data_IF_512500706025
#
_entry.id   IF_512500706025
#
_cell.length_a   1.000
_cell.length_b   1.000
_cell.length_c   1.000
_cell.angle_alpha   90.00
_cell.angle_beta   90.00
_cell.angle_gamma   90.00
#
_symmetry.space_group_name_H-M   'P 1'
#
loop_
_entity.id
_entity.type
_entity.pdbx_description
1 polymer ?
#
# COMPACT_ATOMS: atom_id res chain seq x y z
N UNK A 1 -33.20 21.40 -21.59
CA UNK A 1 -33.53 21.29 -20.20
C UNK A 1 -32.22 20.40 -19.00
N UNK A 2 -31.33 21.09 -18.51
CA UNK A 2 -30.78 20.60 -17.76
C UNK A 2 -31.57 20.26 -16.19
N UNK A 3 -32.57 21.28 -16.05
CA UNK A 3 -33.18 21.45 -15.41
C UNK A 3 -34.54 20.95 -15.72
N UNK A 4 -35.49 20.30 -15.22
CA UNK A 4 -36.83 20.18 -14.84
C UNK A 4 -37.65 20.34 -13.54
N UNK A 5 -38.72 20.87 -13.63
CA UNK A 5 -39.48 21.15 -12.74
C UNK A 5 -40.40 22.78 -13.36
N UNK A 6 -41.78 22.28 -13.09
CA UNK A 6 -42.60 24.19 -13.16
C UNK A 6 -42.51 24.99 -12.06
N UNK A 7 -41.97 25.22 -11.61
CA UNK A 7 -42.01 26.53 -10.69
C UNK A 7 -42.19 27.67 -11.58
N UNK A 8 -43.33 28.55 -11.39
CA UNK A 8 -43.87 29.66 -11.86
C UNK A 8 -44.39 29.95 -10.65
N UNK A 9 -44.45 31.54 -10.89
CA UNK A 9 -44.99 32.77 -9.79
C UNK A 9 -45.88 33.08 -10.72
N UNK A 10 -47.10 32.99 -10.60
CA UNK A 10 -48.19 33.83 -11.65
C UNK A 10 -48.57 35.14 -10.96
N UNK A 11 -47.95 36.16 -12.16
CA UNK A 11 -47.77 37.60 -11.58
C UNK A 11 -49.14 38.04 -12.83
N UNK A 12 -49.61 38.69 -11.66
CA UNK A 12 -51.10 39.41 -12.56
C UNK A 12 -51.46 41.05 -12.12
N UNK A 13 -51.31 42.07 -12.57
CA UNK A 13 -52.15 43.35 -12.32
C UNK A 13 -53.37 43.64 -11.47
N UNK A 14 -53.67 43.44 -10.47
CA UNK A 14 -55.05 43.42 -9.73
C UNK A 14 -56.07 45.00 -9.89
N UNK A 15 -55.27 45.71 -9.92
CA UNK A 15 -55.51 47.15 -10.75
C UNK A 15 -54.27 48.11 -11.33
N UNK A 16 -54.23 48.34 -12.43
CA UNK A 16 -53.42 49.46 -12.91
C UNK A 16 -52.22 48.56 -14.12
N UNK A 17 -51.21 49.48 -14.57
CA UNK A 17 -50.98 48.84 -15.65
C UNK A 17 -49.00 48.16 -15.18
N UNK A 18 -48.99 48.16 -13.94
CA UNK A 18 -47.05 48.87 -13.48
C UNK A 18 -46.21 47.29 -13.58
N UNK A 19 -47.01 46.21 -13.69
CA UNK A 19 -46.55 44.60 -14.31
C UNK A 19 -46.45 44.74 -15.50
N UNK A 20 -47.17 45.30 -16.34
CA UNK A 20 -47.31 45.23 -17.85
C UNK A 20 -46.13 46.19 -18.43
N UNK A 21 -46.18 47.39 -17.51
CA UNK A 21 -44.93 48.58 -18.10
C UNK A 21 -43.44 48.09 -17.52
N UNK A 22 -43.37 47.66 -16.73
CA UNK A 22 -42.30 46.80 -16.09
C UNK A 22 -41.60 45.69 -17.16
N UNK A 23 -42.54 45.09 -18.11
CA UNK A 23 -42.41 44.06 -18.90
C UNK A 23 -42.10 42.31 -18.00
N UNK A 24 -42.90 42.48 -16.92
CA UNK A 24 -42.85 41.36 -16.07
C UNK A 24 -43.76 40.55 -16.02
N UNK A 25 -45.08 41.13 -16.93
CA UNK A 25 -46.17 40.30 -17.47
C UNK A 25 -45.70 38.90 -18.12
N UNK A 26 -46.41 37.88 -18.83
CA UNK A 26 -46.30 36.90 -19.50
C UNK A 26 -47.21 37.02 -20.89
N UNK A 27 -47.53 38.22 -20.59
CA UNK A 27 -48.64 38.77 -22.04
C UNK A 27 -48.93 39.95 -21.86
N UNK A 28 -48.73 41.03 -22.62
CA UNK A 28 -48.93 42.31 -22.80
C UNK A 28 -47.82 42.95 -23.70
N UNK A 29 -47.91 44.56 -24.20
CA UNK A 29 -47.87 45.19 -24.84
C UNK A 29 -46.21 44.92 -24.89
N UNK A 30 -45.43 44.98 -24.11
CA UNK A 30 -44.39 44.96 -23.01
C UNK A 30 -43.56 43.48 -22.43
N UNK A 31 -44.90 42.78 -22.96
CA UNK A 31 -44.27 41.30 -22.57
C UNK A 31 -42.55 40.72 -23.08
N UNK A 32 -42.44 40.38 -22.11
CA UNK A 32 -40.57 39.55 -22.52
C UNK A 32 -41.24 37.94 -22.95
N UNK A 33 -40.28 37.56 -24.01
CA UNK A 33 -40.31 36.76 -24.33
C UNK A 33 -40.69 35.54 -23.53
N UNK A 34 -41.73 34.71 -24.04
CA UNK A 34 -42.52 33.39 -23.05
C UNK A 34 -41.02 32.77 -22.62
N UNK A 35 -41.11 31.91 -20.92
CA UNK A 35 -40.45 31.48 -20.46
C UNK A 35 -40.88 30.03 -20.58
N UNK A 36 -40.13 28.94 -21.56
CA UNK A 36 -40.75 27.86 -21.77
C UNK A 36 -40.31 27.42 -20.10
N UNK A 37 -41.57 27.01 -19.54
CA UNK A 37 -41.49 26.53 -18.16
C UNK A 37 -41.30 25.19 -18.36
N UNK A 38 -40.11 24.35 -17.22
CA UNK A 38 -39.74 23.22 -17.15
C UNK A 38 -41.20 22.43 -16.65
N UNK A 39 -40.80 21.04 -18.05
CA UNK A 39 -42.03 20.06 -17.42
C UNK A 39 -41.25 18.92 -17.24
N UNK A 40 -41.98 18.09 -16.07
CA UNK A 40 -41.56 16.55 -15.66
C UNK A 40 -40.93 15.69 -16.33
N UNK A 41 -40.07 14.94 -16.29
CA UNK A 41 -39.87 13.75 -16.95
C UNK A 41 -40.77 12.82 -16.39
N UNK A 42 -41.71 12.17 -17.30
CA UNK A 42 -42.27 11.18 -17.20
C UNK A 42 -41.75 10.25 -18.14
N UNK A 43 -41.69 8.63 -17.13
CA UNK A 43 -40.90 7.76 -17.88
C UNK A 43 -42.15 6.44 -17.92
N UNK A 44 -41.93 5.42 -18.63
CA UNK A 44 -42.87 4.27 -17.46
C UNK A 44 -42.00 3.13 -18.41
N UNK A 45 -41.42 2.36 -17.37
CA UNK A 45 -41.19 0.58 -17.12
C UNK A 45 -41.53 -0.30 -17.56
N UNK A 46 -42.02 -1.52 -18.67
CA UNK A 46 -42.65 -2.52 -18.72
C UNK A 46 -41.96 -3.23 -17.33
N UNK A 47 -43.33 -3.83 -17.26
CA UNK A 47 -43.42 -4.99 -15.72
C UNK A 47 -42.35 -4.15 -14.58
N UNK A 48 -42.77 -3.20 -14.33
CA UNK A 48 -42.21 -2.58 -13.27
C UNK A 48 -43.22 -1.11 -13.01
N UNK A 49 -43.74 -1.17 -12.14
CA UNK A 49 -44.85 -0.25 -11.62
C UNK A 49 -46.67 -0.52 -12.19
N UNK A 50 -46.66 -1.50 -12.60
CA UNK A 50 -47.87 -1.71 -13.27
C UNK A 50 -47.99 -0.95 -14.76
N UNK A 51 -46.57 -0.63 -15.26
CA UNK A 51 -46.95 0.20 -16.43
C UNK A 51 -47.62 1.68 -16.22
N UNK A 52 -47.55 2.01 -14.94
CA UNK A 52 -48.00 3.49 -14.65
C UNK A 52 -46.54 4.25 -15.05
N UNK A 53 -46.63 6.07 -14.95
CA UNK A 53 -46.06 6.87 -15.23
C UNK A 53 -45.36 7.17 -13.81
N UNK A 54 -44.01 7.23 -14.29
CA UNK A 54 -42.82 7.63 -13.24
C UNK A 54 -42.62 9.12 -13.39
N UNK A 55 -42.94 9.91 -12.67
CA UNK A 55 -42.72 11.43 -12.41
C UNK A 55 -41.68 11.52 -11.82
N UNK A 56 -40.76 12.99 -12.54
CA UNK A 56 -39.21 13.21 -11.75
C UNK A 56 -39.41 14.49 -12.12
N UNK A 57 -38.62 15.61 -11.24
CA UNK A 57 -38.41 16.72 -11.67
C UNK A 57 -36.91 16.82 -11.90
N UNK A 58 -36.23 15.83 -12.27
CA UNK A 58 -34.75 15.69 -13.13
C UNK A 58 -34.93 14.93 -14.04
N UNK A 59 -33.88 14.86 -15.11
CA UNK A 59 -33.59 13.83 -16.31
C UNK A 59 -32.54 12.68 -15.56
N UNK A 60 -32.20 13.21 -14.38
CA UNK A 60 -30.85 11.82 -13.69
C UNK A 60 -31.84 11.10 -12.80
N UNK A 61 -32.30 9.94 -13.19
CA UNK A 61 -33.61 9.39 -12.07
C UNK A 61 -32.44 8.27 -11.34
N UNK A 62 -31.96 8.11 -10.08
CA UNK A 62 -31.57 7.35 -9.41
C UNK A 62 -32.03 6.54 -8.32
N UNK A 63 -33.56 6.90 -8.16
CA UNK A 63 -33.86 6.23 -6.78
C UNK A 63 -35.20 5.82 -6.95
N UNK A 64 -35.62 5.52 -8.63
CA UNK A 64 -36.08 4.08 -9.14
C UNK A 64 -36.19 3.06 -9.02
N UNK A 65 -34.95 2.47 -9.58
CA UNK A 65 -34.63 1.35 -9.72
C UNK A 65 -33.23 0.97 -8.70
N UNK A 66 -33.42 -0.05 -8.04
CA UNK A 66 -31.70 -0.26 -6.86
C UNK A 66 -30.52 -0.32 -7.78
N UNK A 67 -29.55 0.52 -7.92
CA UNK A 67 -28.37 -0.04 -8.18
C UNK A 67 -28.40 0.56 -9.45
N UNK A 68 -29.32 1.23 -10.03
CA UNK A 68 -29.87 1.59 -11.96
C UNK A 68 -29.59 2.89 -11.59
N UNK A 69 -29.10 4.27 -12.30
CA UNK A 69 -28.86 5.52 -12.47
C UNK A 69 -29.59 5.72 -13.93
N UNK A 70 -30.86 6.20 -14.40
CA UNK A 70 -30.78 6.06 -15.77
C UNK A 70 -30.56 7.55 -16.00
N UNK A 71 -29.56 7.98 -17.02
CA UNK A 71 -30.04 9.37 -17.43
C UNK A 71 -31.01 9.51 -19.03
N UNK A 72 -31.71 10.69 -19.06
CA UNK A 72 -33.05 10.91 -19.99
C UNK A 72 -32.36 11.68 -20.68
N UNK A 73 -31.92 11.54 -22.01
CA UNK A 73 -31.77 12.03 -23.06
C UNK A 73 -32.93 12.99 -23.85
N UNK A 74 -33.25 12.36 -24.26
CA UNK A 74 -34.53 12.85 -25.57
C UNK A 74 -35.96 11.74 -24.89
N UNK A 75 -36.95 12.60 -25.41
CA UNK A 75 -38.37 12.45 -25.10
C UNK A 75 -38.43 11.37 -26.38
N UNK A 76 -39.04 10.11 -26.51
CA UNK A 76 -39.94 9.51 -27.99
C UNK A 76 -40.98 8.57 -27.34
N UNK A 77 -42.32 8.69 -27.55
CA UNK A 77 -43.22 8.02 -27.06
C UNK A 77 -43.52 6.79 -28.11
N UNK A 78 -43.01 6.93 -28.78
CA UNK A 78 -42.79 5.60 -30.11
C UNK A 78 -42.24 4.49 -30.07
N UNK A 79 -41.36 4.66 -29.62
CA UNK A 79 -39.77 4.02 -29.13
C UNK A 79 -40.13 3.32 -27.80
N UNK A 80 -39.85 2.05 -27.36
CA UNK A 80 -39.44 1.33 -26.62
C UNK A 80 -37.76 1.20 -26.77
N UNK A 81 -37.10 1.63 -25.38
CA UNK A 81 -35.63 1.07 -25.31
C UNK A 81 -35.64 0.13 -23.93
N UNK A 82 -34.54 -0.77 -25.00
CA UNK A 82 -34.67 -2.02 -23.76
C UNK A 82 -32.81 -1.73 -22.84
N UNK A 83 -33.24 -1.45 -21.69
CA UNK A 83 -32.31 -1.49 -20.82
C UNK A 83 -31.61 -3.17 -20.49
N UNK A 84 -30.43 -3.49 -20.65
CA UNK A 84 -30.24 -4.71 -19.97
C UNK A 84 -28.80 -4.63 -19.03
N UNK A 85 -29.52 -5.03 -18.00
CA UNK A 85 -28.84 -5.18 -16.74
C UNK A 85 -28.11 -6.37 -16.77
N UNK A 86 -26.68 -6.70 -16.60
CA UNK A 86 -26.21 -7.83 -16.65
C UNK A 86 -24.63 -7.48 -16.29
N UNK A 87 -23.99 -9.11 -15.94
CA UNK A 87 -22.21 -8.64 -14.91
C UNK A 87 -21.45 -8.53 -16.30
N UNK A 88 -20.56 -7.67 -15.46
CA UNK A 88 -19.62 -6.39 -16.43
C UNK A 88 -18.52 -7.77 -16.47
N UNK A 89 -18.18 -8.64 -17.68
CA UNK A 89 -17.14 -9.99 -17.22
C UNK A 89 -16.40 -9.51 -18.08
N UNK A 90 -15.92 -8.49 -18.45
CA UNK A 90 -14.72 -7.39 -18.93
C UNK A 90 -14.25 -6.86 -18.13
N UNK A 91 -14.76 -6.23 -17.55
CA UNK A 91 -13.91 -5.83 -15.97
C UNK A 91 -13.66 -7.10 -15.17
N UNK A 92 -14.13 -8.25 -14.88
CA UNK A 92 -14.01 -9.14 -14.09
C UNK A 92 -12.76 -9.79 -14.67
N UNK A 93 -12.35 -9.97 -16.21
CA UNK A 93 -11.47 -10.86 -16.78
C UNK A 93 -10.41 -9.44 -16.63
N UNK A 94 -10.31 -8.23 -16.89
CA UNK A 94 -9.42 -7.23 -16.74
C UNK A 94 -8.83 -7.45 -15.11
N UNK A 95 -9.88 -7.62 -14.24
CA UNK A 95 -9.29 -7.35 -12.79
C UNK A 95 -8.34 -8.58 -12.78
N UNK A 96 -8.75 -9.53 -13.01
CA UNK A 96 -8.07 -11.12 -13.10
C UNK A 96 -6.72 -11.24 -13.21
N UNK A 97 -7.11 -10.36 -14.38
CA UNK A 97 -4.93 -10.30 -15.36
C UNK A 97 -4.76 -9.15 -14.40
N UNK A 98 -5.04 -8.36 -14.29
CA UNK A 98 -4.17 -7.36 -13.31
C UNK A 98 -3.45 -8.72 -12.12
N UNK A 99 -4.47 -9.01 -11.45
CA UNK A 99 -4.27 -9.83 -9.95
C UNK A 99 -3.40 -10.77 -10.35
N UNK A 100 -3.30 -11.48 -11.82
CA UNK A 100 -1.96 -12.21 -12.01
C UNK A 100 -0.53 -11.52 -11.92
N UNK A 101 -0.89 -10.59 -12.89
CA UNK A 101 0.28 -9.32 -13.29
C UNK A 101 1.07 -9.24 -11.96
N UNK A 102 0.23 -8.41 -10.95
CA UNK A 102 0.60 -8.10 -9.93
C UNK A 102 1.19 -9.45 -8.52
N UNK A 103 0.66 -10.32 -8.84
CA UNK A 103 1.23 -11.61 -8.48
C UNK A 103 2.61 -12.11 -8.79
N UNK A 104 2.64 -12.46 -10.08
CA UNK A 104 3.76 -12.30 -10.63
C UNK A 104 4.85 -11.34 -10.27
N UNK A 105 4.47 -10.32 -10.27
CA UNK A 105 5.28 -9.26 -10.43
C UNK A 105 6.07 -9.24 -8.90
N UNK A 106 5.32 -9.59 -7.65
CA UNK A 106 5.72 -9.47 -6.03
C UNK A 106 6.75 -10.49 -6.02
N UNK A 107 6.09 -11.76 -6.55
CA UNK A 107 6.61 -13.30 -6.37
C UNK A 107 8.29 -12.66 -7.12
N UNK A 108 8.44 -12.82 -8.44
CA UNK A 108 9.41 -12.27 -9.16
C UNK A 108 10.66 -11.15 -8.55
N UNK A 109 10.10 -10.32 -7.92
CA UNK A 109 10.80 -9.19 -6.89
C UNK A 109 11.36 -10.18 -6.15
N UNK A 110 10.45 -10.73 -5.56
CA UNK A 110 10.88 -11.53 -3.84
C UNK A 110 12.24 -12.53 -4.22
N UNK A 111 11.80 -12.97 -5.49
CA UNK A 111 12.69 -14.58 -5.64
C UNK A 111 13.91 -13.78 -6.59
N UNK A 112 14.10 -12.39 -7.04
CA UNK A 112 15.19 -11.71 -7.50
C UNK A 112 16.15 -11.32 -6.16
N UNK A 113 15.38 -10.68 -5.57
CA UNK A 113 15.89 -10.70 -3.91
C UNK A 113 16.43 -11.59 -3.12
N UNK A 114 15.72 -12.59 -3.19
CA UNK A 114 16.34 -13.68 -2.23
C UNK A 114 17.65 -14.23 -2.92
N UNK A 115 17.73 -14.22 -4.13
CA UNK A 115 19.22 -15.25 -5.14
C UNK A 115 20.01 -14.19 -5.58
N UNK A 116 20.02 -12.78 -5.55
CA UNK A 116 21.12 -11.90 -5.71
C UNK A 116 22.66 -11.68 -5.03
N UNK A 117 23.23 -11.97 -5.86
CA UNK A 117 24.72 -12.15 -5.17
C UNK A 117 25.09 -10.90 -5.06
N UNK A 118 25.77 -10.83 -3.66
CA UNK A 118 26.65 -9.71 -3.22
C UNK A 118 27.50 -9.53 -4.08
N UNK A 119 27.56 -8.11 -4.41
CA UNK A 119 29.44 -7.42 -5.26
C UNK A 119 30.59 -7.38 -4.35
N UNK A 120 31.58 -8.50 -4.56
CA UNK A 120 32.80 -8.40 -4.51
C UNK A 120 32.97 -7.26 -4.55
N UNK A 121 33.87 -5.99 -3.18
CA UNK A 121 34.07 -5.28 -3.03
C UNK A 121 33.57 -4.15 -3.86
N UNK A 122 31.80 -3.68 -2.45
CA UNK A 122 31.52 -2.56 -3.01
C UNK A 122 32.37 -1.15 -3.46
N UNK A 123 31.99 -0.70 -3.92
CA UNK A 123 32.71 0.94 -3.82
C UNK A 123 31.43 2.02 -3.87
N UNK A 124 30.24 1.61 -4.00
CA UNK A 124 29.17 2.91 -3.76
C UNK A 124 28.28 2.31 -2.79
N UNK A 125 27.61 2.89 -2.09
CA UNK A 125 25.99 2.78 -1.44
C UNK A 125 25.17 1.67 -1.85
N UNK A 126 25.01 1.78 -3.50
CA UNK A 126 23.84 1.10 -4.32
C UNK A 126 24.62 -0.40 -4.09
N UNK A 127 25.66 -0.49 -4.06
CA UNK A 127 26.45 -1.92 -4.64
C UNK A 127 26.44 -2.56 -3.15
N UNK A 128 26.51 -1.56 -2.12
CA UNK A 128 26.52 -2.33 -0.90
C UNK A 128 25.11 -3.23 -0.42
N UNK A 129 24.21 -2.78 -1.22
CA UNK A 129 22.95 -2.60 -1.13
C UNK A 129 22.46 -4.31 -1.72
N UNK A 130 23.48 -4.37 -3.16
CA UNK A 130 23.32 -5.56 -3.60
C UNK A 130 23.11 -6.75 -2.95
N UNK A 131 22.14 -7.62 -3.19
CA UNK A 131 22.63 -9.13 -2.58
C UNK A 131 22.24 -8.89 -0.59
N UNK A 132 21.97 -8.25 -0.06
CA UNK A 132 21.26 -7.91 1.63
C UNK A 132 20.35 -8.83 2.24
N UNK A 133 19.05 -8.99 0.82
CA UNK A 133 18.05 -10.16 1.34
C UNK A 133 18.28 -11.36 0.41
N UNK A 134 19.78 -11.73 0.58
CA UNK A 134 19.74 -13.12 -0.23
C UNK A 134 19.55 -14.22 0.77
N UNK A 135 18.51 -14.71 0.60
CA UNK A 135 18.66 -15.96 1.31
C UNK A 135 17.52 -15.37 2.99
N UNK A 136 17.30 -14.69 3.16
CA UNK A 136 16.26 -13.82 4.20
C UNK A 136 14.80 -14.49 4.12
N UNK A 137 14.97 -15.36 5.51
CA UNK A 137 13.96 -15.89 5.88
C UNK A 137 12.38 -15.50 5.98
N UNK A 138 12.39 -13.97 6.23
CA UNK A 138 11.24 -14.05 6.32
C UNK A 138 10.58 -13.40 5.27
N UNK A 139 11.46 -13.03 4.01
CA UNK A 139 10.66 -12.87 2.37
C UNK A 139 10.74 -14.23 1.71
N UNK A 140 11.73 -15.67 2.72
CA UNK A 140 11.51 -17.20 2.23
C UNK A 140 9.99 -17.11 2.50
N UNK A 141 9.36 -17.00 3.83
CA UNK A 141 8.28 -17.13 4.21
C UNK A 141 7.01 -16.90 4.03
N UNK A 142 7.20 -15.19 3.68
CA UNK A 142 6.08 -14.80 2.84
C UNK A 142 6.02 -14.78 1.61
N UNK A 143 7.20 -15.39 0.24
CA UNK A 143 6.89 -15.69 -0.82
C UNK A 143 5.89 -17.10 -0.79
N UNK A 144 6.96 -17.85 0.27
CA UNK A 144 6.15 -19.72 0.22
C UNK A 144 4.73 -19.43 1.02
N UNK A 145 4.25 -18.54 1.77
CA UNK A 145 3.16 -18.82 1.76
C UNK A 145 1.92 -17.89 0.89
N UNK A 146 2.56 -16.85 0.60
CA UNK A 146 1.44 -16.30 -0.65
C UNK A 146 1.26 -17.46 -1.90
N UNK A 147 2.35 -18.07 -2.05
CA UNK A 147 2.52 -19.55 -3.28
C UNK A 147 1.05 -20.64 -3.06
N UNK A 148 1.02 -20.89 -1.90
CA UNK A 148 0.58 -22.16 -0.46
C UNK A 148 -0.92 -21.23 -0.97
N UNK A 149 -1.40 -19.87 -0.22
CA UNK A 149 -2.63 -19.70 -0.54
C UNK A 149 -3.15 -19.17 -1.94
N UNK A 150 -2.52 -18.87 -2.87
CA UNK A 150 -3.13 -19.03 -4.73
C UNK A 150 -3.20 -20.27 -4.93
N UNK A 151 -2.53 -22.06 -4.40
CA UNK A 151 -2.77 -22.96 -4.65
C UNK A 151 -3.65 -23.92 -3.58
N UNK A 152 -4.22 -23.36 -2.21
CA UNK A 152 -4.86 -23.62 -1.34
C UNK A 152 -6.07 -23.48 -2.22
N UNK A 153 -6.65 -24.67 -1.73
CA UNK A 153 -8.57 -25.48 -2.55
C UNK A 153 -9.20 -24.23 -2.04
N UNK A 154 -10.28 -23.18 -2.11
CA UNK A 154 -11.15 -22.28 -1.29
C UNK A 154 -12.66 -23.69 -0.94
N UNK A 155 -12.48 -24.27 -0.07
CA UNK A 155 -13.58 -25.36 0.59
C UNK A 155 -14.50 -25.45 0.45
N UNK A 156 -14.75 -23.96 0.78
CA UNK A 156 -16.19 -23.41 0.82
C UNK A 156 -16.67 -23.50 -0.59
N UNK A 157 -16.43 -23.58 -1.18
CA UNK A 157 -17.00 -23.86 -2.92
C UNK A 157 -17.33 -25.25 -2.94
N UNK A 158 -18.11 -25.44 -4.12
CA UNK A 158 -18.27 -26.92 -4.74
C UNK A 158 -16.75 -27.28 -5.32
N UNK A 159 -16.84 -28.73 -5.65
CA UNK A 159 -15.39 -29.35 -5.85
C UNK A 159 -14.87 -28.83 -7.05
N UNK A 160 -16.12 -28.67 -7.96
CA UNK A 160 -15.84 -28.28 -9.28
C UNK A 160 -15.50 -26.93 -9.46
N UNK A 161 -15.29 -26.07 -8.44
CA UNK A 161 -14.82 -24.57 -8.42
C UNK A 161 -14.05 -23.82 -7.60
N UNK A 162 -13.23 -24.87 -6.68
CA UNK A 162 -12.17 -24.42 -5.54
C UNK A 162 -10.80 -24.13 -6.11
N UNK A 163 -10.67 -24.25 -7.09
CA UNK A 163 -9.02 -24.05 -7.55
C UNK A 163 -9.08 -23.15 -8.82
N UNK A 164 -7.82 -22.20 -8.84
CA UNK A 164 -7.50 -21.44 -9.44
C UNK A 164 -7.80 -21.64 -11.15
N UNK A 165 -6.97 -23.49 -11.16
CA UNK A 165 -6.93 -24.25 -12.16
C UNK A 165 -8.10 -24.34 -13.12
N UNK A 166 -9.21 -24.20 -12.24
CA UNK A 166 -10.64 -24.92 -12.87
C UNK A 166 -11.13 -23.74 -13.70
N UNK A 167 -10.30 -22.49 -13.54
CA UNK A 167 -10.61 -21.23 -14.27
C UNK A 167 -9.45 -20.31 -14.89
N UNK A 168 -8.68 -21.66 -15.73
CA UNK A 168 -7.38 -21.40 -16.48
C UNK A 168 -6.10 -20.87 -15.93
N UNK A 169 -6.19 -20.83 -14.70
CA UNK A 169 -5.01 -19.92 -13.92
C UNK A 169 -4.14 -20.92 -13.27
N UNK A 170 -2.81 -21.17 -13.62
CA UNK A 170 -2.08 -22.33 -12.87
C UNK A 170 -0.90 -22.21 -12.68
N UNK A 171 -0.30 -22.83 -11.41
CA UNK A 171 0.81 -22.31 -10.82
C UNK A 171 1.93 -23.16 -11.87
N UNK A 172 3.08 -22.14 -11.75
CA UNK A 172 4.35 -22.80 -12.54
C UNK A 172 5.57 -22.96 -11.09
N UNK A 173 6.32 -24.03 -11.88
CA UNK A 173 7.37 -24.15 -11.00
C UNK A 173 8.07 -22.99 -9.98
N UNK A 174 8.65 -22.05 -10.61
CA UNK A 174 9.43 -20.94 -10.10
C UNK A 174 7.96 -19.87 -8.91
N UNK A 175 6.63 -20.48 -9.05
CA UNK A 175 5.92 -20.00 -8.01
C UNK A 175 4.97 -19.02 -8.73
N UNK A 176 5.15 -18.69 -9.88
CA UNK A 176 4.28 -17.17 -10.86
C UNK A 176 2.98 -18.36 -11.20
N UNK A 177 2.00 -17.76 -11.40
CA UNK A 177 0.88 -17.62 -12.08
C UNK A 177 0.96 -17.45 -13.94
N UNK A 178 0.29 -18.84 -14.52
CA UNK A 178 -0.10 -18.41 -15.37
C UNK A 178 -1.45 -18.36 -16.49
N UNK A 179 -1.71 -17.86 -16.68
CA UNK A 179 -3.22 -17.01 -17.48
C UNK A 179 -3.69 -17.59 -19.05
N UNK A 180 -4.64 -18.91 -18.99
CA UNK A 180 -5.32 -18.75 -20.03
C UNK A 180 -6.53 -18.08 -20.27
N UNK A 181 -6.22 -17.21 -21.30
CA UNK A 181 -7.24 -16.16 -21.24
C UNK A 181 -8.56 -16.74 -21.94
N UNK A 182 -8.28 -17.87 -22.53
CA UNK A 182 -9.57 -18.63 -23.39
C UNK A 182 -10.00 -19.43 -22.61
N UNK A 183 -10.15 -19.97 -21.43
CA UNK A 183 -10.44 -20.76 -20.42
C UNK A 183 -11.21 -20.04 -19.32
N UNK A 184 -10.08 -18.58 -19.31
CA UNK A 184 -10.42 -17.92 -18.08
C UNK A 184 -12.34 -17.54 -18.99
N UNK A 185 -12.40 -16.80 -19.99
CA UNK A 185 -13.29 -16.28 -20.82
C UNK A 185 -14.46 -17.70 -20.86
N UNK A 186 -14.16 -18.44 -21.28
CA UNK A 186 -15.16 -20.08 -20.96
C UNK A 186 -15.61 -19.94 -19.37
N UNK A 187 -15.08 -19.95 -18.60
CA UNK A 187 -15.60 -19.76 -17.07
C UNK A 187 -16.15 -18.62 -16.86
N UNK A 188 -16.08 -17.24 -17.53
CA UNK A 188 -16.73 -16.26 -16.94
C UNK A 188 -18.21 -16.24 -18.07
N UNK A 189 -18.14 -17.11 -18.90
CA UNK A 189 -19.43 -17.31 -19.72
C UNK A 189 -19.93 -18.28 -19.68
N UNK A 190 -19.72 -18.83 -18.81
CA UNK A 190 -20.43 -20.04 -17.80
C UNK A 190 -21.45 -19.93 -16.47
N UNK A 191 -20.39 -19.24 -15.93
CA UNK A 191 -21.27 -18.23 -14.52
C UNK A 191 -19.70 -17.53 -13.74
N UNK A 192 -19.96 -16.28 -14.17
CA UNK A 192 -19.09 -15.10 -13.61
C UNK A 192 -19.42 -15.04 -12.04
N UNK A 193 -20.38 -15.38 -11.72
CA UNK A 193 -20.36 -15.70 -9.97
C UNK A 193 -19.79 -16.37 -9.59
N UNK A 194 -19.51 -17.72 -10.11
CA UNK A 194 -19.10 -18.78 -9.29
C UNK A 194 -17.27 -18.70 -9.69
N UNK A 195 -17.16 -17.59 -10.42
CA UNK A 195 -15.39 -17.22 -10.91
C UNK A 195 -15.47 -15.95 -9.64
N UNK A 196 -16.55 -15.18 -9.89
CA UNK A 196 -15.96 -14.03 -8.33
C UNK A 196 -15.63 -14.73 -7.44
N UNK A 197 -17.05 -15.79 -6.65
CA UNK A 197 -16.55 -16.63 -5.19
C UNK A 197 -14.86 -17.20 -5.39
N UNK A 198 -14.65 -17.46 -6.47
CA UNK A 198 -13.22 -18.16 -5.97
C UNK A 198 -12.26 -17.03 -5.36
N UNK A 199 -12.55 -15.67 -5.69
CA UNK A 199 -11.96 -14.90 -5.17
C UNK A 199 -11.90 -14.20 -3.87
N UNK A 200 -13.87 -13.99 -3.89
CA UNK A 200 -14.41 -13.95 -2.87
C UNK A 200 -15.56 -14.41 -2.54
N UNK A 201 -15.68 -15.14 -1.58
CA UNK A 201 -16.30 -15.96 -1.51
C UNK A 201 -17.26 -15.25 -0.07
N UNK A 202 -18.10 -14.11 -0.48
CA UNK A 202 -19.05 -13.60 0.79
C UNK A 202 -20.26 -14.04 1.46
N UNK A 203 -20.14 -14.62 2.54
CA UNK A 203 -21.11 -16.07 3.20
C UNK A 203 -22.07 -15.20 3.59
N UNK A 204 -21.86 -14.11 4.38
CA UNK A 204 -22.71 -13.19 4.85
C UNK A 204 -23.78 -11.95 4.20
N UNK A 205 -23.33 -11.82 2.39
CA UNK A 205 -23.59 -10.68 1.61
C UNK A 205 -23.37 -9.71 2.23
N UNK A 206 -22.33 -8.82 3.63
CA UNK A 206 -21.98 -8.03 3.45
C UNK A 206 -21.33 -7.26 2.39
N UNK A 207 -20.61 -8.03 1.86
CA UNK A 207 -19.55 -7.07 0.72
C UNK A 207 -17.87 -6.65 1.38
N UNK A 208 -18.25 -6.96 2.76
CA UNK A 208 -16.59 -7.00 3.73
C UNK A 208 -15.97 -8.22 3.31
N UNK A 209 -14.50 -8.09 3.80
CA UNK A 209 -13.47 -8.78 3.62
C UNK A 209 -13.48 -9.07 5.56
N UNK A 210 -14.15 -10.01 5.98
CA UNK A 210 -13.94 -10.21 7.81
C UNK A 210 -13.33 -11.68 7.60
N UNK A 211 -13.39 -11.95 9.10
CA UNK A 211 -12.59 -13.77 9.24
C UNK A 211 -13.52 -15.11 8.51
N UNK A 212 -15.20 -14.92 8.20
CA UNK A 212 -15.53 -15.74 7.92
C UNK A 212 -15.76 -16.07 6.86
N UNK A 213 -14.97 -14.66 5.70
CA UNK A 213 -15.31 -14.79 4.15
C UNK A 213 -14.15 -15.88 3.97
N UNK A 214 -14.10 -16.78 2.90
CA UNK A 214 -13.29 -17.43 2.01
C UNK A 214 -12.91 -17.20 0.63
N UNK A 215 -11.93 -17.39 0.37
CA UNK A 215 -11.15 -16.59 -1.19
C UNK A 215 -9.86 -16.88 -0.89
N UNK A 216 -9.51 -16.61 -2.29
CA UNK A 216 -8.04 -16.88 -2.62
C UNK A 216 -7.58 -14.92 -2.31
N UNK A 217 -8.04 -13.92 -2.71
CA UNK A 217 -8.28 -12.41 -2.78
C UNK A 217 -7.97 -11.98 -0.99
N UNK A 218 -8.97 -13.03 -0.27
CA UNK A 218 -9.69 -12.53 0.99
C UNK A 218 -8.26 -13.07 1.95
N UNK A 219 -7.70 -13.94 1.31
CA UNK A 219 -6.70 -14.48 2.11
C UNK A 219 -5.58 -14.03 1.77
N UNK A 220 -4.98 -13.94 0.49
CA UNK A 220 -3.69 -12.96 0.38
C UNK A 220 -4.37 -11.55 1.29
N UNK A 221 -5.42 -10.96 1.10
CA UNK A 221 -4.80 -9.68 1.62
C UNK A 221 -5.35 -9.92 3.16
N UNK A 222 -5.80 -10.81 3.92
CA UNK A 222 -5.49 -11.12 5.21
C UNK A 222 -3.55 -11.49 5.36
N UNK A 223 -3.18 -11.96 4.68
CA UNK A 223 -1.98 -12.39 4.88
C UNK A 223 -0.88 -10.92 4.56
N UNK A 224 -1.63 -9.84 3.95
CA UNK A 224 -0.79 -8.74 3.44
C UNK A 224 -1.04 -7.67 4.46
N UNK A 225 -2.06 -7.56 4.91
CA UNK A 225 -2.68 -6.81 6.17
C UNK A 225 -1.61 -7.19 7.46
N UNK A 226 -1.43 -8.95 7.81
CA UNK A 226 -0.54 -8.81 8.79
C UNK A 226 0.49 -8.81 8.56
N UNK A 227 1.15 -8.37 7.60
CA UNK A 227 2.83 -8.57 7.31
C UNK A 227 3.27 -7.50 7.48
N UNK A 228 1.89 -6.46 6.90
CA UNK A 228 2.84 -4.96 6.95
C UNK A 228 1.96 -3.99 7.43
N UNK A 229 1.31 -5.38 8.76
CA UNK A 229 0.54 -3.95 9.48
C UNK A 229 1.54 -3.02 10.27
N UNK A 230 1.50 -1.72 10.74
CA UNK A 230 1.79 -0.90 11.56
C UNK A 230 1.68 -0.76 13.00
N UNK A 231 0.87 -1.68 13.30
CA UNK A 231 0.20 -1.35 14.93
C UNK A 231 1.39 -1.40 15.59
N UNK A 232 1.23 -0.58 16.50
CA UNK A 232 2.59 -0.27 17.33
C UNK A 232 2.11 -1.90 18.19
N UNK A 233 3.55 -2.66 18.74
CA UNK A 233 3.45 -3.65 19.64
C UNK A 233 4.64 -3.65 20.36
N UNK A 234 4.88 -3.85 21.84
CA UNK A 234 6.48 -3.77 22.35
C UNK A 234 6.57 -5.52 22.48
N UNK A 235 8.21 -5.16 22.25
CA UNK A 235 8.95 -5.67 22.14
C UNK A 235 10.11 -5.39 22.76
N UNK A 236 10.76 -6.61 23.62
CA UNK A 236 11.80 -5.85 24.03
C UNK A 236 11.99 -4.65 25.01
N UNK A 237 11.03 -3.97 25.53
CA UNK A 237 11.00 -2.77 26.17
C UNK A 237 11.01 -1.68 25.22
N UNK A 238 10.49 -2.25 23.93
CA UNK A 238 10.88 -1.22 22.68
C UNK A 238 9.45 -0.94 22.10
N UNK A 239 9.00 0.33 21.52
CA UNK A 239 7.62 -0.09 20.27
C UNK A 239 8.26 -0.35 19.02
N UNK A 240 7.41 -1.47 18.84
CA UNK A 240 7.57 -2.15 17.25
C UNK A 240 6.73 -2.02 16.51
N UNK A 241 6.42 -2.20 14.98
CA UNK A 241 5.24 -2.76 14.26
C UNK A 241 4.55 -3.98 14.55
N UNK A 242 3.39 -4.36 14.64
CA UNK A 242 3.29 -5.86 14.77
C UNK A 242 3.27 -6.78 13.53
N UNK A 243 3.36 -6.21 12.45
CA UNK A 243 4.07 -6.71 11.17
C UNK A 243 5.08 -7.48 11.19
N UNK A 244 5.27 -8.77 10.53
CA UNK A 244 6.61 -9.29 10.22
C UNK A 244 7.82 -8.88 9.18
N UNK A 245 7.49 -8.21 8.13
CA UNK A 245 7.98 -7.45 7.16
C UNK A 245 7.99 -5.52 7.94
N UNK A 246 7.26 -5.53 8.49
CA UNK A 246 7.21 -3.78 8.96
C UNK A 246 7.65 -3.53 10.15
N UNK A 247 8.02 -4.75 10.71
CA UNK A 247 8.69 -4.75 11.99
C UNK A 247 10.40 -4.77 11.65
N UNK A 248 10.99 -5.21 10.86
CA UNK A 248 12.44 -5.65 10.43
C UNK A 248 13.12 -4.40 10.27
N UNK A 249 12.78 -3.40 9.47
CA UNK A 249 13.26 -1.94 10.21
C UNK A 249 13.42 -1.53 11.42
N UNK A 250 12.36 -1.65 11.90
CA UNK A 250 12.53 -1.00 13.41
C UNK A 250 13.84 -1.70 14.08
N UNK A 251 13.62 -3.29 14.24
CA UNK A 251 14.81 -4.16 14.99
C UNK A 251 16.01 -4.03 14.56
N UNK A 252 16.14 -3.80 13.21
CA UNK A 252 17.17 -3.42 12.49
C UNK A 252 18.16 -1.99 13.00
N UNK A 253 16.81 -1.46 13.26
CA UNK A 253 17.69 0.28 14.14
C UNK A 253 17.88 0.07 15.45
N UNK A 254 17.03 -0.94 16.11
CA UNK A 254 17.23 -1.12 17.81
C UNK A 254 18.92 -2.04 17.73
N UNK A 255 19.44 -2.85 17.00
CA UNK A 255 20.61 -3.42 16.60
C UNK A 255 21.32 -2.46 16.49
N UNK A 256 21.30 -1.44 15.27
CA UNK A 256 22.52 -0.12 15.45
C UNK A 256 22.41 0.21 16.60
N UNK A 257 21.36 1.20 16.99
CA UNK A 257 21.66 1.91 18.69
C UNK A 257 22.03 1.03 19.27
N UNK A 258 22.04 -0.14 19.95
CA UNK A 258 22.89 -1.49 20.61
C UNK A 258 24.41 -1.25 20.18
N UNK A 259 24.74 -1.29 19.14
CA UNK A 259 25.95 -1.39 18.26
C UNK A 259 26.94 -0.01 18.77
N UNK A 260 25.93 1.14 18.70
CA UNK A 260 26.11 2.34 18.90
C UNK A 260 27.17 2.98 19.96
N UNK A 261 25.72 2.01 21.18
CA UNK A 261 26.60 1.91 22.71
C UNK A 261 27.85 1.71 22.85
N UNK A 262 28.04 0.33 22.16
CA UNK A 262 28.91 -0.38 22.43
C UNK A 262 30.05 0.01 22.14
N UNK A 263 30.34 0.97 20.84
CA UNK A 263 31.07 1.17 20.09
C UNK A 263 31.61 2.43 20.95
N UNK A 264 30.49 3.27 21.81
CA UNK A 264 31.12 4.66 22.76
C UNK A 264 31.96 3.78 24.03
N UNK A 265 31.10 2.88 24.51
CA UNK A 265 31.92 2.53 25.23
C UNK A 265 33.42 1.53 25.55
N UNK A 266 33.22 1.45 24.39
CA UNK A 266 34.88 0.74 23.68
C UNK A 266 36.03 1.81 23.29
N UNK A 267 35.43 3.07 23.10
CA UNK A 267 36.21 4.10 22.63
C UNK A 267 36.25 4.82 24.04
N UNK A 268 35.70 4.57 24.83
CA UNK A 268 35.97 5.68 26.46
C UNK A 268 37.12 4.66 26.91
N UNK A 269 37.33 3.49 27.01
CA UNK A 269 37.67 2.27 26.99
C UNK A 269 38.96 2.41 26.19
N UNK A 270 39.51 2.95 25.61
CA UNK A 270 40.73 2.87 24.54
C UNK A 270 41.11 4.03 25.07
N UNK A 271 40.53 5.51 25.13
CA UNK A 271 40.98 6.35 25.35
C UNK A 271 41.60 5.92 26.96
N UNK A 272 41.09 5.92 28.26
CA UNK A 272 41.25 5.84 29.08
C UNK A 272 42.86 4.82 29.20
N UNK A 273 42.48 3.83 28.41
CA UNK A 273 44.55 3.26 27.86
C UNK A 273 45.31 3.61 27.73
N UNK A 274 44.46 4.54 26.74
CA UNK A 274 45.71 5.42 26.20
C UNK A 274 46.53 6.51 26.73
N UNK A 275 45.38 6.77 28.15
CA UNK A 275 45.76 8.09 28.94
C UNK A 275 46.85 6.96 30.32
N UNK A 276 46.70 5.70 30.45
CA UNK A 276 47.46 5.03 31.31
C UNK A 276 48.48 4.71 31.14
N UNK A 277 48.66 4.35 29.69
CA UNK A 277 49.80 3.98 28.82
C UNK A 277 50.73 5.20 28.56
N UNK A 278 50.54 6.35 28.47
CA UNK A 278 50.62 7.99 28.00
C UNK A 278 51.66 8.42 29.72
N UNK A 279 51.04 8.33 30.92
CA UNK A 279 51.34 8.23 32.25
C UNK A 279 52.75 7.28 32.47
N UNK A 280 52.35 6.37 31.95
CA UNK A 280 53.68 4.98 32.57
C UNK A 280 54.74 5.52 31.54
N UNK A 281 54.46 5.79 30.37
CA UNK A 281 55.75 5.94 29.72
C UNK A 281 56.47 8.19 29.96
N UNK A 282 55.75 8.86 30.58
CA UNK A 282 56.22 10.28 31.00
C UNK A 282 57.07 9.62 32.44
N UNK A 283 56.43 9.12 32.82
CA UNK A 283 57.18 8.31 34.57
C UNK A 283 58.20 7.61 34.34
N UNK A 284 58.60 7.06 33.39
CA UNK A 284 59.63 6.09 32.76
C UNK A 284 60.76 7.16 31.89
N UNK A 285 60.29 7.93 31.54
CA UNK A 285 61.03 9.02 30.91
C UNK A 285 61.87 9.86 32.07
N UNK A 286 61.24 10.19 32.61
CA UNK A 286 60.85 11.03 34.23
C UNK A 286 62.36 10.17 35.10
N UNK A 287 62.18 8.56 34.89
CA UNK A 287 62.97 8.07 36.11
C UNK A 287 64.72 7.66 35.22
N UNK A 288 64.62 7.73 33.36
CA UNK A 288 65.49 7.72 32.70
C UNK A 288 66.39 9.07 32.83
N UNK A 289 65.74 9.99 32.97
CA UNK A 289 66.45 11.36 33.35
C UNK A 289 67.34 11.42 34.47
N UNK A 290 66.38 10.96 35.48
CA UNK A 290 67.13 11.00 36.62
C UNK A 290 68.24 10.23 36.64
N UNK A 291 68.28 8.81 36.75
CA UNK A 291 69.37 8.26 36.24
C UNK A 291 70.52 8.96 35.46
N UNK A 292 70.44 9.42 34.06
CA UNK A 292 71.13 10.43 33.59
C UNK A 292 72.03 11.26 33.90
N UNK A 293 71.52 12.02 34.75
CA UNK A 293 71.78 13.02 36.05
C UNK A 293 72.58 12.17 36.81
N UNK A 294 72.28 11.19 37.42
CA UNK A 294 73.25 10.34 38.51
C UNK A 294 74.66 10.12 37.50
N UNK A 295 74.38 9.35 36.42
CA UNK A 295 75.66 8.92 35.57
C UNK A 295 76.10 9.80 34.93
N UNK A 296 75.75 11.29 34.88
CA UNK A 296 76.74 12.49 34.29
C UNK A 296 77.40 12.89 35.11
N UNK A 297 77.05 12.91 36.30
CA UNK A 297 77.58 13.66 37.86
C UNK A 297 78.87 12.29 37.99
N UNK A 298 78.90 11.24 37.71
CA UNK A 298 80.20 10.75 38.02
C UNK A 298 81.15 10.44 36.86
N UNK A 299 81.24 11.42 36.10
CA UNK A 299 82.63 11.97 35.73
C UNK A 299 83.19 12.88 35.85
N UNK A 300 84.37 12.42 37.06
CA UNK A 300 85.12 14.36 37.48
C UNK A 300 85.97 14.48 36.56
N UNK A 301 86.12 15.61 36.10
CA UNK A 301 86.76 16.32 35.54
C UNK A 301 88.02 16.46 35.86
N UNK A 302 89.33 16.03 35.40
CA UNK A 302 90.08 15.53 35.55
C UNK A 302 91.16 16.94 36.20
N UNK A 303 90.76 17.58 37.09
CA UNK A 303 91.32 18.48 38.18
C UNK A 303 91.76 17.82 39.66
N UNK A 304 90.87 16.68 40.02
CA UNK A 304 91.24 16.30 41.57
C UNK A 304 92.55 15.47 41.70
N UNK A 305 93.30 15.28 40.75
CA UNK A 305 94.63 14.63 41.37
C UNK A 305 95.68 14.83 41.79
N UNK A 306 95.90 16.23 42.15
CA UNK A 306 96.77 16.82 43.07
C UNK A 306 96.68 16.91 44.93
N UNK A 307 95.86 16.32 45.37
CA UNK A 307 95.60 15.71 46.57
C UNK A 307 96.40 14.77 47.13
N UNK A 308 96.45 13.87 46.10
CA UNK A 308 96.85 12.34 46.86
C UNK A 308 98.62 12.26 46.82
N UNK A 309 99.84 13.10 46.86
CA UNK A 309 100.89 13.15 46.99
C UNK A 309 101.77 13.63 48.04
N UNK A 310 101.07 13.77 49.42
CA UNK A 310 101.49 14.06 51.00
C UNK A 310 101.20 13.06 52.07
N UNK A 311 101.91 11.99 51.54
CA UNK A 311 102.21 10.94 53.09
C UNK A 311 102.63 9.72 52.40
N UNK A 312 104.41 10.50 52.21
CA UNK A 312 105.12 9.24 52.20
C UNK A 312 106.55 10.45 52.11
#
# INVERSE_FOLDING_TARGET
SKTTGSNSIARADVSGNLLDALGLLDSGANARAQVTLGKDAVIQIAGFNNGQDIVRATNTISDVLPGVTLQLVSADPTKTVTVTVGQDKATLKSTIKTFVEKFNAAVSLMYQRLTEKPIENPKTDAERKVGLLRGDSTLVFVRSTMVQEASTPVVSLPSDMQLLAQIGITLNNNGTLSLDETKLQSALDADASKVARLFFNDTNGNGIVDATEDGIAVRLKRRLDDWLSSSPTAFGGNTVPSGVVARQPALLNLRMQDLDRRISEFNERIEREGERLRRQFIAVEQQLLVLRQRLGAQIPTPNDLSQLKRLA
#
